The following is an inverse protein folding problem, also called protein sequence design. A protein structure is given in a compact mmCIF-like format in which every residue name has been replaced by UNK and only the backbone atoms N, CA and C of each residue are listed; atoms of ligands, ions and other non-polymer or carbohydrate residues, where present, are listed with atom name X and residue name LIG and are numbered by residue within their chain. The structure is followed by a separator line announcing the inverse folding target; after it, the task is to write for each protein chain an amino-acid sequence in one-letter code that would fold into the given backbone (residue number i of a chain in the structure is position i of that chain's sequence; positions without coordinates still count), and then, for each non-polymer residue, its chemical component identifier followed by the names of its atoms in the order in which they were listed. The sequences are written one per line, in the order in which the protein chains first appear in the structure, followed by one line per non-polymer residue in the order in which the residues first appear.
data_IF_594008225016
#
_entry.id   IF_594008225016
#
_cell.length_a   1.000
_cell.length_b   1.000
_cell.length_c   1.000
_cell.angle_alpha   90.00
_cell.angle_beta   90.00
_cell.angle_gamma   90.00
#
_symmetry.space_group_name_H-M   'P 1'
#
loop_
_entity.id
_entity.type
_entity.pdbx_description
1 polymer ?
#
# COMPACT_ATOMS: atom_id res chain seq x y z
N UNK A 1 3.99 -6.49 16.48
CA UNK A 1 2.98 -6.12 15.43
C UNK A 1 3.42 -5.95 14.24
N UNK A 2 3.52 -6.84 13.44
CA UNK A 2 3.90 -6.94 11.96
C UNK A 2 3.70 -5.82 11.10
N UNK A 3 4.49 -5.25 10.21
CA UNK A 3 4.56 -4.69 8.99
C UNK A 3 3.35 -5.10 8.03
N UNK A 4 2.90 -4.46 7.06
CA UNK A 4 2.16 -5.04 6.40
C UNK A 4 2.76 -5.40 5.08
N UNK A 5 2.27 -6.47 4.61
CA UNK A 5 2.67 -6.81 3.53
C UNK A 5 2.69 -6.01 2.22
N UNK A 6 3.49 -6.34 1.37
CA UNK A 6 3.29 -5.09 0.10
C UNK A 6 4.23 -6.13 -1.19
N UNK A 7 4.02 -5.89 -2.11
CA UNK A 7 5.17 -5.84 -3.55
C UNK A 7 5.44 -4.29 -4.21
N UNK A 8 6.71 -4.62 -4.32
CA UNK A 8 7.65 -3.04 -4.95
C UNK A 8 7.76 -3.43 -6.05
N UNK A 9 7.82 -2.32 -7.34
CA UNK A 9 8.00 -2.27 -8.57
C UNK A 9 8.92 -0.69 -8.43
N UNK A 10 9.86 -1.10 -8.97
CA UNK A 10 10.81 -0.10 -9.61
C UNK A 10 11.65 0.78 -8.48
N UNK A 11 12.86 1.65 -8.11
CA UNK A 11 13.77 1.65 -7.46
C UNK A 11 14.13 3.35 -7.27
N UNK A 12 13.02 4.23 -7.75
CA UNK A 12 13.22 5.93 -7.80
C UNK A 12 12.62 6.29 -5.85
N UNK A 13 13.47 7.54 -5.80
CA UNK A 13 13.47 7.49 -5.01
C UNK A 13 12.22 8.38 -4.15
N UNK A 14 10.85 8.30 -4.86
CA UNK A 14 9.95 8.86 -4.58
C UNK A 14 9.10 7.78 -4.04
N UNK A 15 8.42 7.56 -3.12
CA UNK A 15 7.50 6.23 -2.62
C UNK A 15 6.29 6.39 -3.24
N UNK A 16 5.29 5.69 -3.61
CA UNK A 16 4.06 5.51 -4.21
C UNK A 16 3.48 4.59 -3.82
N UNK A 17 2.41 4.33 -2.87
CA UNK A 17 1.45 3.12 -2.10
C UNK A 17 -0.22 3.24 -2.82
N UNK A 18 0.17 2.54 -3.80
CA UNK A 18 -0.83 1.63 -4.24
C UNK A 18 -2.20 0.83 -3.24
N UNK A 19 -3.33 1.27 -3.07
CA UNK A 19 -4.29 1.16 -2.30
C UNK A 19 -5.76 0.41 -2.83
N UNK A 20 -5.57 -1.43 -2.53
CA UNK A 20 -7.10 -1.78 -3.19
C UNK A 20 -8.21 -1.74 -1.82
N UNK A 21 -9.29 -1.90 -3.08
CA UNK A 21 -10.41 -1.93 -2.69
C UNK A 21 -10.64 -2.89 -1.87
N UNK A 22 -12.11 -3.70 -0.73
CA UNK A 22 -12.89 -4.18 -0.09
C UNK A 22 -12.83 -5.60 -1.13
N UNK A 23 -12.33 -6.79 -0.32
CA UNK A 23 -11.61 -7.90 -0.74
C UNK A 23 -10.74 -8.23 -1.83
N UNK A 24 -9.73 -6.99 -1.90
CA UNK A 24 -8.93 -7.13 -2.99
C UNK A 24 -7.64 -7.53 -1.98
N UNK A 25 -6.50 -7.13 -2.47
CA UNK A 25 -4.73 -7.37 -2.29
C UNK A 25 -3.74 -6.47 -3.17
N UNK A 26 -2.55 -6.17 -2.63
CA UNK A 26 -1.86 -5.39 -3.61
C UNK A 26 -1.88 -6.42 -4.63
N UNK A 27 -1.78 -7.95 -4.98
CA UNK A 27 -1.44 -8.50 -6.20
C UNK A 27 -2.64 -8.04 -7.33
N UNK A 28 -3.59 -7.69 -6.94
CA UNK A 28 -4.52 -7.07 -8.00
C UNK A 28 -3.94 -5.88 -8.83
N UNK A 29 -2.82 -5.25 -8.10
CA UNK A 29 -1.95 -3.59 -8.73
C UNK A 29 -1.14 -3.89 -8.93
N UNK A 30 -1.22 -5.37 -9.25
CA UNK A 30 0.33 -5.37 -9.79
C UNK A 30 1.05 -5.12 -11.40
N UNK A 31 0.00 -5.43 -12.03
CA UNK A 31 0.00 -4.39 -13.66
C UNK A 31 0.40 -3.36 -13.32
N UNK A 32 -0.64 -2.66 -12.50
CA UNK A 32 -0.89 -1.19 -12.39
C UNK A 32 0.80 -0.58 -11.96
N UNK A 33 1.28 -1.37 -10.63
CA UNK A 33 2.29 -1.04 -10.35
C UNK A 33 3.63 -0.87 -11.07
N UNK A 34 3.71 -2.26 -12.27
CA UNK A 34 4.69 -2.20 -13.07
C UNK A 34 4.67 -1.30 -14.30
N UNK A 35 3.13 -0.92 -14.71
CA UNK A 35 3.57 0.28 -15.41
C UNK A 35 3.76 1.57 -15.18
N UNK A 36 3.28 1.89 -13.52
CA UNK A 36 3.89 2.91 -13.60
C UNK A 36 5.16 3.62 -13.14
N UNK A 37 5.80 2.15 -12.06
CA UNK A 37 6.98 2.04 -12.20
C UNK A 37 8.11 2.27 -13.45
N UNK A 38 7.11 1.42 -14.83
CA UNK A 38 7.97 1.90 -15.89
C UNK A 38 7.98 3.39 -17.13
N UNK A 39 6.34 3.70 -16.27
CA UNK A 39 6.42 4.80 -16.83
C UNK A 39 6.76 6.31 -16.13
N UNK A 40 7.05 6.15 -14.66
CA UNK A 40 7.73 6.98 -14.36
C UNK A 40 8.88 6.88 -12.84
N UNK A 41 9.61 6.45 -13.90
CA UNK A 41 11.25 5.86 -12.99
C UNK A 41 11.20 6.47 -11.72
N UNK A 42 10.90 7.86 -11.54
CA UNK A 42 11.14 8.70 -10.21
C UNK A 42 10.69 8.05 -8.98
N UNK A 43 9.52 7.14 -9.40
CA UNK A 43 9.05 6.24 -8.16
C UNK A 43 9.64 5.15 -8.05
N UNK A 44 9.64 4.31 -6.95
CA UNK A 44 9.02 3.39 -6.32
C UNK A 44 8.10 2.72 -5.78
N UNK A 45 6.92 1.93 -6.55
CA UNK A 45 5.67 1.67 -6.44
C UNK A 45 5.40 0.72 -5.78
N UNK A 46 4.98 0.67 -4.63
CA UNK A 46 4.49 -0.17 -3.45
C UNK A 46 3.08 -0.71 -3.34
N UNK A 47 2.65 -1.73 -3.94
CA UNK A 47 1.24 -2.49 -3.43
C UNK A 47 1.32 -3.09 -2.34
N UNK A 48 0.38 -2.73 -1.57
CA UNK A 48 0.03 -3.10 0.09
C UNK A 48 -1.02 -3.79 -0.26
N UNK A 49 -0.95 -4.87 1.06
CA UNK A 49 -2.15 -5.62 1.26
C UNK A 49 -2.54 -4.79 2.82
N UNK A 50 -3.75 -4.31 2.17
CA UNK A 50 -4.35 -3.87 4.02
C UNK A 50 -4.75 -4.50 4.63
N UNK A 51 -4.99 -4.72 6.23
CA UNK A 51 -5.06 -5.74 7.23
C UNK A 51 -6.31 -6.13 6.88
N UNK A 52 -6.00 -7.81 7.18
CA UNK A 52 -6.84 -9.25 6.98
C UNK A 52 -7.36 -9.21 5.73
N UNK A 53 -6.03 -8.54 5.05
CA UNK A 53 -6.33 -9.00 3.17
C UNK A 53 -4.71 -9.69 2.81
N UNK A 54 -4.54 -10.63 1.84
CA UNK A 54 -3.30 -10.48 1.21
C UNK A 54 -2.58 -11.56 2.54
N UNK A 55 -1.32 -11.13 2.82
CA UNK A 55 -0.09 -11.70 3.68
C UNK A 55 -0.45 -10.88 4.50
N UNK A 56 -1.46 -9.76 5.04
CA UNK A 56 -1.35 -8.21 6.04
C UNK A 56 -1.68 -9.33 7.20
N UNK A 57 -1.14 -9.03 8.11
CA UNK A 57 -2.19 -9.23 9.66
C UNK A 57 -3.75 -9.12 9.81
N UNK A 58 -4.08 -9.81 10.44
CA UNK A 58 -5.99 -9.53 10.58
C UNK A 58 -6.05 -8.60 11.33
N UNK A 59 -6.90 -7.67 10.82
CA UNK A 59 -7.52 -6.35 11.57
C UNK A 59 -8.36 -6.98 12.71
N UNK A 60 -8.31 -5.99 13.55
CA UNK A 60 -9.18 -5.98 15.06
C UNK A 60 -10.74 -5.96 14.64
N UNK A 61 -11.32 -7.14 15.15
CA UNK A 61 -12.84 -6.68 15.00
C UNK A 61 -13.80 -5.28 15.24
N UNK A 62 -13.28 -4.33 16.08
CA UNK A 62 -14.01 -3.12 16.33
C UNK A 62 -13.29 -2.04 15.24
N UNK A 63 -12.29 -2.77 14.51
CA UNK A 63 -11.16 -1.77 13.85
C UNK A 63 -12.01 -0.56 12.90
N UNK A 64 -11.67 0.64 12.92
CA UNK A 64 -12.66 1.30 11.89
C UNK A 64 -11.54 1.73 10.77
N UNK A 65 -11.69 2.59 9.69
CA UNK A 65 -11.08 3.01 8.75
C UNK A 65 -10.10 3.59 8.91
N UNK A 66 -10.34 4.28 10.23
CA UNK A 66 -8.63 5.30 11.07
C UNK A 66 -7.71 4.44 11.31
N UNK A 67 -8.23 2.93 11.42
CA UNK A 67 -7.58 2.19 12.29
C UNK A 67 -6.63 1.52 10.75
N UNK A 68 -6.90 1.18 10.13
CA UNK A 68 -6.60 0.77 8.26
C UNK A 68 -5.43 1.85 8.22
N UNK A 69 -5.86 2.99 7.85
CA UNK A 69 -5.21 3.82 8.10
C UNK A 69 -3.68 4.60 8.47
N UNK A 70 -3.99 3.66 10.02
CA UNK A 70 -2.78 4.20 10.70
C UNK A 70 -1.63 3.03 10.48
N UNK A 71 -2.82 1.93 10.32
CA UNK A 71 -1.32 0.68 10.06
C UNK A 71 -1.20 0.96 8.96
N UNK A 72 -1.30 1.10 7.50
CA UNK A 72 -0.63 2.12 7.01
C UNK A 72 0.34 3.37 6.73
N UNK A 73 0.03 4.00 7.26
CA UNK A 73 0.85 4.80 7.46
C UNK A 73 1.73 4.70 8.81
N UNK A 74 2.10 3.69 9.53
CA UNK A 74 3.50 3.04 10.16
C UNK A 74 4.01 2.20 9.67
N UNK A 75 3.66 1.46 8.28
CA UNK A 75 4.47 0.92 7.51
C UNK A 75 4.71 2.07 6.55
N UNK A 76 4.30 2.56 5.90
CA UNK A 76 4.95 3.66 4.85
C UNK A 76 6.12 4.29 5.79
N UNK A 77 5.69 4.57 7.00
CA UNK A 77 7.07 5.45 7.70
C UNK A 77 8.29 4.63 7.88
N UNK A 78 7.90 3.25 8.33
CA UNK A 78 8.84 2.49 8.41
C UNK A 78 9.75 2.35 7.05
N UNK A 79 9.10 2.53 5.59
CA UNK A 79 10.28 1.72 5.06
C UNK A 79 11.05 3.47 3.82
N UNK A 80 10.22 4.65 4.52
CA UNK A 80 10.76 6.04 4.08
C UNK A 80 10.39 7.07 4.62
N UNK A 81 11.45 8.70 5.21
CA UNK A 81 10.87 9.38 5.60
C UNK A 81 10.41 10.41 4.43
N UNK A 82 10.41 10.07 3.15
CA UNK A 82 10.06 11.06 2.47
C UNK A 82 8.32 10.80 2.27
N UNK A 83 7.91 11.89 1.78
CA UNK A 83 6.53 11.84 1.40
C UNK A 83 6.08 11.12 0.44
N UNK A 84 4.96 10.39 1.01
CA UNK A 84 4.26 9.39 -0.18
C UNK A 84 2.94 9.92 -1.07
N UNK A 85 3.52 9.19 -2.43
CA UNK A 85 2.14 9.57 -2.81
C UNK A 85 1.12 8.37 -2.79
N UNK A 86 0.02 8.36 -2.52
CA UNK A 86 -0.93 7.80 -2.08
C UNK A 86 -2.02 7.47 -3.40
N UNK A 87 -2.36 6.56 -3.79
CA UNK A 87 -2.78 6.11 -5.05
C UNK A 87 -4.02 5.06 -4.35
N UNK A 88 -5.58 5.32 -4.36
CA UNK A 88 -6.69 4.10 -3.66
C UNK A 88 -7.98 4.26 -4.69
N UNK A 89 -8.36 2.96 -4.23
CA UNK A 89 -9.42 2.68 -5.02
C UNK A 89 -10.51 2.23 -3.81
N UNK A 90 -11.39 2.62 -4.17
CA UNK A 90 -12.61 2.49 -3.07
C UNK A 90 -12.45 2.84 -1.94
N UNK A 91 -12.17 1.46 -1.05
CA UNK A 91 -12.12 1.33 0.42
C UNK A 91 -10.64 1.72 0.59
N UNK A 92 -9.82 1.68 -0.68
CA UNK A 92 -8.19 1.86 -0.28
C UNK A 92 -8.23 3.88 -0.59
N UNK A 93 -8.95 4.19 -0.90
CA UNK A 93 -8.99 5.62 -1.41
C UNK A 93 -9.75 6.71 0.09
N UNK A 94 -10.65 5.64 0.71
CA UNK A 94 -10.83 6.39 1.82
C UNK A 94 -10.06 6.83 3.48
#
# INVERSE_FOLDING_TARGET
MSELAHTRAGDGPQPLALLHGFLGSGRNLATLARGLAAGAPQHSVYAFDLPGHGGSPPLAADADVAAVARELLRSARARSATPWTLVGHSLGGR
#
